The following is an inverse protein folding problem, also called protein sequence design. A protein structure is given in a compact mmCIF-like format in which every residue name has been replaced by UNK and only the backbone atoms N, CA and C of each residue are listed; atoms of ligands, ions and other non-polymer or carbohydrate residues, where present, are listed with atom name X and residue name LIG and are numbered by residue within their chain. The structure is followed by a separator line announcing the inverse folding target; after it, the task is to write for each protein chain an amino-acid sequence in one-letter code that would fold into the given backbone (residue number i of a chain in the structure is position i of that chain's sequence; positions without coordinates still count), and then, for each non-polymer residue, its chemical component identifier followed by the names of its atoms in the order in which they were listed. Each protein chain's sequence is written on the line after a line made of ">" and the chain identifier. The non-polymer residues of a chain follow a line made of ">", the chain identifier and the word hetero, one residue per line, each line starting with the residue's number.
data_IF_173803820306
#
_entry.id   IF_173803820306
#
_cell.length_a   1.000
_cell.length_b   1.000
_cell.length_c   1.000
_cell.angle_alpha   90.00
_cell.angle_beta   90.00
_cell.angle_gamma   90.00
#
_symmetry.space_group_name_H-M   'P 1'
#
loop_
_entity.id
_entity.type
_entity.pdbx_description
1 polymer ?
#
# COMPACT_ATOMS: atom_id res chain seq x y z
N UNK A 1 -7.06 -26.29 -12.56
CA UNK A 1 -5.19 -25.63 -11.95
C UNK A 1 -5.29 -24.62 -12.80
N UNK A 2 -5.13 -23.99 -13.85
CA UNK A 2 -4.95 -22.64 -14.26
C UNK A 2 -5.78 -21.13 -13.32
N UNK A 3 -6.80 -21.19 -12.42
CA UNK A 3 -7.39 -19.77 -11.65
C UNK A 3 -6.60 -20.42 -10.39
N UNK A 4 -5.72 -21.05 -10.25
CA UNK A 4 -5.31 -20.94 -9.03
C UNK A 4 -3.50 -20.38 -9.32
N UNK A 5 -3.04 -20.01 -10.56
CA UNK A 5 -1.83 -19.61 -10.54
C UNK A 5 -2.55 -18.10 -10.91
N UNK A 6 -3.24 -17.63 -11.93
CA UNK A 6 -3.81 -16.16 -11.93
C UNK A 6 -3.95 -15.75 -10.80
N UNK A 7 -4.69 -16.10 -9.47
CA UNK A 7 -4.47 -15.47 -8.11
C UNK A 7 -3.58 -15.30 -7.66
N UNK A 8 -2.71 -16.28 -8.17
CA UNK A 8 -1.02 -16.28 -7.59
C UNK A 8 -0.34 -14.78 -8.44
N UNK A 9 -0.45 -14.44 -9.46
CA UNK A 9 0.28 -13.52 -10.19
C UNK A 9 -0.65 -12.37 -9.80
N UNK A 10 -1.70 -12.57 -9.53
CA UNK A 10 -2.08 -10.95 -9.47
C UNK A 10 -2.08 -10.26 -7.63
N UNK A 11 -1.64 -11.46 -6.99
CA UNK A 11 -1.69 -11.21 -5.65
C UNK A 11 -0.09 -10.75 -5.39
N UNK A 12 0.94 -11.46 -6.50
CA UNK A 12 2.58 -11.17 -6.57
C UNK A 12 2.52 -9.67 -7.21
N UNK A 13 1.57 -9.50 -8.30
CA UNK A 13 1.56 -8.27 -9.41
C UNK A 13 0.95 -6.55 -7.80
N UNK A 14 0.28 -7.09 -7.11
CA UNK A 14 -0.43 -6.08 -6.44
C UNK A 14 0.98 -5.85 -5.52
N UNK A 15 1.62 -6.57 -4.80
CA UNK A 15 2.83 -6.73 -3.63
C UNK A 15 3.64 -5.75 -4.28
N UNK A 16 4.43 -6.55 -5.22
CA UNK A 16 5.24 -5.90 -6.24
C UNK A 16 4.72 -4.11 -6.75
N UNK A 17 3.44 -3.75 -6.79
CA UNK A 17 2.85 -1.75 -6.96
C UNK A 17 3.14 -1.77 -5.68
N UNK A 18 2.37 -1.93 -4.35
CA UNK A 18 2.52 -1.78 -2.91
C UNK A 18 4.37 -1.05 -2.76
N UNK A 19 5.12 -2.61 -3.00
CA UNK A 19 6.35 -1.61 -2.62
C UNK A 19 6.90 -0.83 -3.53
N UNK A 20 6.34 -0.51 -4.81
CA UNK A 20 7.32 0.24 -5.79
C UNK A 20 6.87 1.48 -5.11
N UNK A 21 5.65 1.39 -5.03
CA UNK A 21 4.66 2.93 -4.51
C UNK A 21 5.64 3.42 -3.46
N UNK A 22 5.44 2.11 -2.23
CA UNK A 22 6.66 2.82 -1.30
C UNK A 22 7.85 2.99 -1.52
N UNK A 23 8.67 2.66 -2.25
CA UNK A 23 9.91 3.19 -2.82
C UNK A 23 9.60 4.96 -3.61
N UNK A 24 8.94 5.02 -4.07
CA UNK A 24 8.83 6.03 -4.55
C UNK A 24 8.43 7.56 -3.99
N UNK A 25 7.35 6.64 -3.05
CA UNK A 25 7.02 7.73 -2.51
C UNK A 25 8.20 8.19 -0.87
N UNK A 26 8.43 6.95 -0.67
CA UNK A 26 9.67 7.36 0.34
C UNK A 26 11.02 8.26 -0.45
N UNK A 27 11.44 7.95 -1.82
CA UNK A 27 12.02 8.71 -2.39
C UNK A 27 11.85 10.25 -3.03
N UNK A 28 10.48 10.59 -2.73
CA UNK A 28 9.82 11.77 -2.72
C UNK A 28 10.22 12.71 -1.55
N UNK A 29 9.81 11.86 -0.40
CA UNK A 29 10.16 11.96 0.78
C UNK A 29 11.36 13.21 1.11
N UNK A 30 12.55 12.50 0.65
CA UNK A 30 13.70 13.01 0.73
C UNK A 30 13.49 14.54 0.42
N UNK A 31 12.89 14.88 -0.86
CA UNK A 31 12.83 16.24 -1.17
C UNK A 31 12.22 16.87 -0.71
N UNK A 32 10.89 16.48 -0.24
CA UNK A 32 9.44 17.22 0.37
C UNK A 32 9.14 16.28 1.61
N UNK A 33 9.67 16.60 2.96
CA UNK A 33 9.16 15.88 4.03
C UNK A 33 7.70 15.66 4.69
N UNK A 34 7.23 16.51 3.67
CA UNK A 34 5.77 16.46 3.89
C UNK A 34 4.83 15.54 2.64
N UNK A 35 5.62 15.19 1.85
CA UNK A 35 4.95 14.12 1.04
C UNK A 35 4.28 13.22 1.11
N UNK A 36 5.09 12.24 2.13
CA UNK A 36 3.92 10.64 2.60
C UNK A 36 3.10 10.86 3.21
N UNK A 37 2.86 12.42 4.46
CA UNK A 37 1.63 12.33 4.78
C UNK A 37 0.55 12.93 3.95
N UNK A 38 1.16 13.81 2.68
CA UNK A 38 -0.11 14.06 1.74
C UNK A 38 -0.55 13.16 1.01
N UNK A 39 0.38 11.93 0.90
CA UNK A 39 -0.05 10.80 0.00
C UNK A 39 -0.50 9.92 0.62
N UNK A 40 -0.46 9.59 2.23
CA UNK A 40 -1.32 8.83 3.01
C UNK A 40 -2.63 9.03 2.93
N UNK A 41 -2.89 10.79 2.95
CA UNK A 41 -4.31 11.45 3.13
C UNK A 41 -5.06 11.04 1.71
N UNK A 42 -4.23 10.70 0.82
CA UNK A 42 -4.99 10.58 -0.17
C UNK A 42 -5.66 9.27 -0.66
N UNK A 43 -4.43 8.24 0.17
CA UNK A 43 -4.76 6.56 0.14
C UNK A 43 -5.69 6.67 0.78
N UNK A 44 -5.92 7.06 2.31
CA UNK A 44 -7.13 7.19 3.14
C UNK A 44 -8.80 7.09 2.55
N UNK A 45 -8.64 8.60 1.83
CA UNK A 45 -9.83 8.96 1.00
C UNK A 45 -10.55 7.96 0.15
N UNK A 46 -9.05 7.74 -1.12
CA UNK A 46 -9.25 6.57 -2.02
C UNK A 46 -10.07 5.19 -1.60
N UNK A 47 -9.31 4.56 -0.03
CA UNK A 47 -9.89 3.45 0.55
C UNK A 47 -11.50 3.07 0.67
N UNK A 48 -12.07 4.55 1.82
CA UNK A 48 -13.14 4.98 1.91
C UNK A 48 -14.03 5.03 0.51
N UNK A 49 -13.54 5.74 -0.24
CA UNK A 49 -14.41 5.73 -1.97
C UNK A 49 -14.66 4.47 -2.43
N UNK A 50 -13.75 3.56 -2.41
CA UNK A 50 -14.14 2.36 -2.48
C UNK A 50 -14.95 1.62 -1.89
N UNK A 51 -14.61 1.22 -0.81
CA UNK A 51 -15.08 0.72 0.66
C UNK A 51 -17.01 0.84 0.21
N UNK A 52 -17.31 2.46 0.84
CA UNK A 52 -18.35 3.14 1.05
C UNK A 52 -18.92 3.14 -0.75
N UNK A 53 -18.43 3.53 -1.40
CA UNK A 53 -19.56 4.34 -3.03
C UNK A 53 -19.01 3.26 -4.07
N UNK A 54 -18.77 1.56 -3.91
CA UNK A 54 -18.36 0.87 -5.00
C UNK A 54 -19.38 -0.05 -4.75
N UNK A 55 -20.96 -0.48 -5.55
CA UNK A 55 -21.45 -1.94 -5.84
C UNK A 55 -20.55 -3.07 -5.90
N UNK A 56 -19.44 -2.67 -6.29
CA UNK A 56 -18.97 -4.29 -6.58
C UNK A 56 -18.03 -4.72 -5.83
N UNK A 57 -17.28 -5.85 -6.29
CA UNK A 57 -16.20 -6.47 -5.19
C UNK A 57 -14.84 -5.17 -5.24
N UNK A 58 -14.35 -4.74 -4.30
CA UNK A 58 -13.34 -4.12 -4.49
C UNK A 58 -12.25 -4.71 -3.24
N UNK A 59 -12.18 -5.56 -3.10
CA UNK A 59 -11.37 -6.48 -1.87
C UNK A 59 -9.89 -6.50 -2.89
N UNK A 60 -9.91 -6.78 -3.94
CA UNK A 60 -8.18 -6.50 -4.43
C UNK A 60 -7.85 -5.38 -4.48
N UNK A 61 -8.80 -3.94 -4.65
CA UNK A 61 -8.03 -3.09 -4.87
C UNK A 61 -8.06 -2.08 -3.38
N UNK A 62 -8.92 -2.41 -2.38
CA UNK A 62 -8.86 -2.35 -0.34
C UNK A 62 -7.29 -3.26 -0.25
N UNK A 63 -6.72 -4.17 -0.86
CA UNK A 63 -5.87 -4.97 -0.19
C UNK A 63 -4.38 -4.68 -0.55
N UNK A 64 -4.56 -3.76 -1.81
CA UNK A 64 -3.61 -2.83 -2.58
C UNK A 64 -3.41 -1.62 -1.84
N UNK A 65 -4.05 -1.07 -1.28
CA UNK A 65 -4.01 0.11 -0.48
C UNK A 65 -3.68 -0.20 0.83
N UNK A 66 -4.60 -1.10 1.20
CA UNK A 66 -3.74 -1.68 3.05
C UNK A 66 -2.14 -1.58 2.72
N UNK A 67 -1.65 -2.57 1.81
CA UNK A 67 -0.22 -2.95 2.31
C UNK A 67 0.70 -1.92 1.86
N UNK A 68 0.12 -0.87 0.63
CA UNK A 68 1.04 0.36 1.10
C UNK A 68 0.85 1.13 1.83
N UNK A 69 0.25 1.27 2.79
CA UNK A 69 0.16 2.10 4.18
C UNK A 69 0.71 2.01 4.79
N UNK A 70 0.62 0.25 5.01
CA UNK A 70 1.62 -0.95 6.05
C UNK A 70 3.06 -0.61 5.78
N UNK A 71 3.31 -1.12 4.53
CA UNK A 71 4.74 -0.52 4.13
C UNK A 71 5.44 0.60 4.61
N UNK A 72 4.54 1.80 4.46
CA UNK A 72 5.02 3.20 4.59
C UNK A 72 4.66 3.72 5.97
N UNK A 73 4.09 3.24 6.56
CA UNK A 73 3.43 3.43 8.35
C UNK A 73 4.08 2.50 9.23
N UNK A 74 4.62 1.42 8.98
CA UNK A 74 4.84 -0.11 9.81
C UNK A 74 3.35 -0.16 10.38
N UNK A 75 2.30 0.68 10.08
CA UNK A 75 1.45 0.06 11.17
C UNK A 75 -0.06 -1.22 10.21
N UNK A 76 -0.33 -2.46 11.06
CA UNK A 76 -0.82 -3.41 10.75
C UNK A 76 -1.95 -3.39 11.85
N UNK A 77 -3.31 -3.57 11.26
CA UNK A 77 -4.29 -3.72 12.39
C UNK A 77 -4.45 -5.44 13.40
N UNK A 78 -3.21 -6.11 12.42
CA UNK A 78 -3.41 -7.58 13.33
C UNK A 78 -2.20 -7.61 14.08
N UNK A 79 -1.03 -7.18 13.48
CA UNK A 79 0.41 -7.32 14.06
C UNK A 79 0.85 -6.66 14.85
N UNK A 80 0.25 -5.09 14.97
CA UNK A 80 0.30 -3.88 15.40
C UNK A 80 1.35 -2.87 14.97
N UNK A 81 2.42 -2.25 15.38
CA UNK A 81 3.37 -0.82 14.66
C UNK A 81 4.79 -1.74 14.76
N UNK A 82 5.11 -2.06 12.94
CA UNK A 82 6.76 -2.35 12.90
C UNK A 82 7.19 -0.99 12.40
N UNK A 83 8.20 -1.15 12.16
CA UNK A 83 9.17 -0.64 11.61
C UNK A 83 8.88 -0.14 10.18
N UNK A 84 8.47 0.63 9.86
CA UNK A 84 8.01 1.04 7.81
C UNK A 84 8.96 0.24 7.15
N UNK A 85 9.00 -0.30 5.83
CA UNK A 85 9.63 -0.47 5.25
C UNK A 85 11.01 0.12 4.63
N UNK A 86 12.03 -0.55 5.15
CA UNK A 86 13.56 0.24 4.66
C UNK A 86 13.78 1.78 5.36
N UNK A 87 13.12 1.56 7.11
CA UNK A 87 13.13 2.56 7.90
C UNK A 87 14.66 2.37 8.11
N UNK A 88 15.70 1.56 7.76
CA UNK A 88 16.79 1.73 7.67
C UNK A 88 17.88 1.31 6.73
N UNK A 89 17.25 2.12 5.71
CA UNK A 89 17.93 2.17 4.07
C UNK A 89 18.54 3.69 4.55
N UNK A 90 19.94 2.62 4.36
CA UNK A 90 21.34 4.35 4.35
C UNK A 90 21.86 3.96 2.81
N UNK A 91 21.95 5.16 1.61
CA UNK A 91 21.96 4.98 0.18
C UNK A 91 23.33 4.67 0.16
#
# INVERSE_FOLDING_TARGET
>A
MEDKDKRSDLHRAKLGMAMVSACLVQTLNETDPTFQQRFLKRMEAAYRELKDNTGGDVKEQLEALSWTMELLTGWDPIGGRQAPFLADYEP
#
